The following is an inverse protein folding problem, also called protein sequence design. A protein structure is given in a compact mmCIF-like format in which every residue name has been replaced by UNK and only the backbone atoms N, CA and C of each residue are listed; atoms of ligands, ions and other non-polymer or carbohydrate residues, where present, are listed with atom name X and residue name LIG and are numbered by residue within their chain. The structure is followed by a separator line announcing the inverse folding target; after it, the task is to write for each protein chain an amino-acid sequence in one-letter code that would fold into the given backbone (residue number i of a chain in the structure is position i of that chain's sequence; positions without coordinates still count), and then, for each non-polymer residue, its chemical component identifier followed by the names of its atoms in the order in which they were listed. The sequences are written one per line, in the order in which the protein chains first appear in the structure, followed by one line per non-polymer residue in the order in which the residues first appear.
data_IF_709960804194
#
_entry.id   IF_709960804194
#
_cell.length_a   1.000
_cell.length_b   1.000
_cell.length_c   1.000
_cell.angle_alpha   90.00
_cell.angle_beta   90.00
_cell.angle_gamma   90.00
#
_symmetry.space_group_name_H-M   'P 1'
#
loop_
_entity.id
_entity.type
_entity.pdbx_description
1 polymer ?
#
# COMPACT_ATOMS: atom_id res chain seq x y z
N UNK A 1 11.98 -19.13 -24.09
CA UNK A 1 11.10 -19.47 -23.13
C UNK A 1 11.91 -19.61 -21.56
N UNK A 2 11.60 -18.53 -20.59
CA UNK A 2 12.15 -18.22 -19.39
C UNK A 2 11.68 -16.69 -19.02
N UNK A 3 10.87 -16.48 -18.97
CA UNK A 3 10.09 -15.67 -18.11
C UNK A 3 10.71 -15.87 -16.54
N UNK A 4 11.43 -14.93 -16.46
CA UNK A 4 11.89 -15.25 -14.63
C UNK A 4 11.10 -14.42 -13.57
N UNK A 5 9.90 -15.02 -13.52
CA UNK A 5 8.99 -14.86 -12.63
C UNK A 5 9.71 -14.31 -10.99
N UNK A 6 10.36 -13.64 -11.09
CA UNK A 6 11.57 -13.10 -9.58
C UNK A 6 10.50 -13.48 -8.54
N UNK A 7 11.23 -13.98 -7.91
CA UNK A 7 10.47 -14.38 -6.30
C UNK A 7 10.77 -13.93 -5.53
N UNK A 8 10.25 -11.63 -6.02
CA UNK A 8 10.58 -11.24 -5.03
C UNK A 8 9.99 -11.33 -3.44
N UNK A 9 11.07 -11.11 -2.61
CA UNK A 9 10.68 -11.05 -1.28
C UNK A 9 9.77 -9.63 -1.05
N UNK A 10 8.92 -9.46 -0.18
CA UNK A 10 8.02 -8.32 0.30
C UNK A 10 9.10 -7.67 0.77
N UNK A 11 9.34 -6.46 0.24
CA UNK A 11 10.01 -5.30 0.69
C UNK A 11 9.28 -4.70 2.47
N UNK A 12 10.08 -4.35 3.07
CA UNK A 12 9.89 -3.77 4.59
C UNK A 12 9.23 -2.56 4.32
N UNK A 13 7.95 -2.53 4.51
CA UNK A 13 6.91 -1.42 4.41
C UNK A 13 6.64 -0.57 5.06
N UNK A 14 7.73 -1.28 6.55
CA UNK A 14 7.36 -0.23 7.88
C UNK A 14 7.84 1.15 7.52
N UNK A 15 9.05 1.06 7.22
CA UNK A 15 9.56 2.56 6.88
C UNK A 15 8.87 3.66 5.85
N UNK A 16 8.29 3.19 4.82
CA UNK A 16 7.45 3.46 3.45
C UNK A 16 5.98 4.39 4.54
N UNK A 17 5.16 2.85 5.50
CA UNK A 17 4.70 3.62 5.85
C UNK A 17 4.58 4.63 6.67
N UNK A 18 5.48 4.51 7.64
CA UNK A 18 6.04 5.65 8.60
C UNK A 18 5.88 6.86 8.09
N UNK A 19 6.79 6.76 7.29
CA UNK A 19 6.72 8.28 6.32
C UNK A 19 5.69 8.61 5.66
N UNK A 20 5.01 7.48 4.85
CA UNK A 20 3.48 8.37 4.80
C UNK A 20 2.69 9.12 5.57
N UNK A 21 2.78 8.01 6.81
CA UNK A 21 1.82 9.13 8.06
C UNK A 21 2.60 9.94 8.73
N UNK A 22 3.71 10.32 8.37
CA UNK A 22 4.10 11.78 8.63
C UNK A 22 3.90 12.45 8.00
N UNK A 23 3.60 12.22 6.28
CA UNK A 23 3.60 12.95 5.67
C UNK A 23 1.71 13.46 5.30
N UNK A 24 0.83 12.20 5.53
CA UNK A 24 -0.14 12.74 4.86
C UNK A 24 -1.14 12.19 6.66
N UNK A 25 -0.60 11.57 7.87
CA UNK A 25 -1.47 11.28 8.96
C UNK A 25 -1.60 12.33 9.16
N UNK A 26 -2.61 11.89 10.78
CA UNK A 26 -3.22 12.87 11.43
C UNK A 26 -3.00 12.26 12.89
N UNK A 27 -2.43 12.89 13.97
CA UNK A 27 -2.01 12.16 14.75
C UNK A 27 -1.23 10.67 14.96
N UNK A 28 -0.74 10.54 14.19
CA UNK A 28 0.44 9.58 13.99
C UNK A 28 -0.53 8.04 13.33
N UNK A 29 -1.81 8.50 12.52
CA UNK A 29 -2.59 7.49 11.97
C UNK A 29 -3.19 7.96 10.47
N UNK A 30 -3.29 6.91 9.86
CA UNK A 30 -3.42 7.33 8.75
C UNK A 30 -5.05 7.14 8.47
N UNK A 31 -5.35 8.70 8.23
CA UNK A 31 -6.89 8.41 7.81
C UNK A 31 -7.08 7.60 6.07
N UNK A 32 -8.26 6.92 6.31
CA UNK A 32 -9.11 5.93 5.33
C UNK A 32 -8.95 6.52 3.78
N UNK A 33 -8.95 7.94 3.89
CA UNK A 33 -8.91 8.99 2.87
C UNK A 33 -7.62 8.99 2.09
N UNK A 34 -6.14 8.78 2.89
CA UNK A 34 -5.42 8.90 2.50
C UNK A 34 -4.55 7.64 2.28
N UNK A 35 -5.48 6.72 3.39
CA UNK A 35 -4.86 5.10 2.35
C UNK A 35 -5.61 4.52 1.24
N UNK A 36 -6.64 5.34 0.91
CA UNK A 36 -7.46 5.33 -0.32
C UNK A 36 -6.67 5.82 -1.62
N UNK A 37 -5.97 7.09 -1.01
CA UNK A 37 -4.87 7.44 -2.54
C UNK A 37 -3.63 6.85 -2.49
N UNK A 38 -3.15 6.46 -1.53
CA UNK A 38 -1.86 5.27 -1.74
C UNK A 38 -2.19 4.54 -2.33
N UNK A 39 -2.89 3.67 -2.01
CA UNK A 39 -3.61 2.31 -2.90
C UNK A 39 -3.67 2.83 -4.70
N UNK A 40 -4.22 3.96 -4.81
CA UNK A 40 -4.64 4.35 -5.96
C UNK A 40 -3.02 4.81 -6.49
N UNK A 41 -2.46 5.45 -6.11
CA UNK A 41 -0.93 6.04 -6.52
C UNK A 41 0.33 4.79 -6.94
N UNK A 42 -0.15 3.63 -6.11
CA UNK A 42 0.88 2.49 -6.14
C UNK A 42 -0.18 1.03 -7.63
N UNK A 43 -1.27 2.00 -7.77
CA UNK A 43 -1.68 1.02 -9.27
C UNK A 43 -2.52 -0.16 -8.68
N UNK A 44 -2.69 0.10 -7.66
CA UNK A 44 -3.31 -1.49 -6.69
C UNK A 44 -5.04 -1.68 -7.26
N UNK A 45 -5.73 0.08 -7.87
CA UNK A 45 -6.56 -0.77 -8.20
C UNK A 45 -6.67 -0.90 -9.98
N UNK A 46 -7.44 -1.93 -10.22
CA UNK A 46 -7.24 -2.75 -11.88
C UNK A 46 -7.43 -4.20 -11.82
N UNK A 47 -7.38 -4.70 -13.04
CA UNK A 47 -7.43 -5.99 -13.65
C UNK A 47 -6.40 -6.50 -13.04
N UNK A 48 -5.29 -5.82 -12.97
CA UNK A 48 -3.65 -7.08 -12.76
C UNK A 48 -3.61 -7.21 -11.28
N UNK A 49 -4.36 -6.20 -10.28
CA UNK A 49 -4.79 -6.69 -8.92
C UNK A 49 -5.83 -7.45 -8.64
N UNK A 50 -6.86 -7.20 -9.71
CA UNK A 50 -8.49 -7.42 -8.90
C UNK A 50 -9.20 -6.74 -7.73
N UNK A 51 -8.39 -5.88 -7.04
CA UNK A 51 -8.91 -4.97 -6.02
C UNK A 51 -9.83 -4.09 -6.62
N UNK A 52 -11.19 -3.86 -6.63
CA UNK A 52 -11.84 -2.88 -6.98
C UNK A 52 -12.12 -1.80 -5.86
N UNK A 53 -12.82 -0.46 -5.72
CA UNK A 53 -13.10 0.32 -4.77
C UNK A 53 -13.93 0.21 -3.86
N UNK A 54 -14.91 -0.75 -4.27
CA UNK A 54 -15.78 -1.62 -3.49
C UNK A 54 -15.49 -2.35 -2.32
N UNK A 55 -14.23 -3.47 -2.83
CA UNK A 55 -13.64 -4.10 -2.12
C UNK A 55 -12.55 -3.02 -1.13
N UNK A 56 -12.33 -2.15 -1.16
CA UNK A 56 -11.41 -0.98 -0.22
C UNK A 56 -12.60 -0.82 0.75
N UNK A 57 -13.68 -0.07 0.11
CA UNK A 57 -14.31 0.70 1.28
C UNK A 57 -15.17 -0.72 2.42
N UNK A 58 -14.88 -2.03 1.62
CA UNK A 58 -15.45 -3.19 2.72
C UNK A 58 -14.37 -3.18 3.63
N UNK A 59 -13.27 -3.11 3.25
CA UNK A 59 -12.09 -3.61 4.38
C UNK A 59 -11.80 -2.45 5.25
N UNK A 60 -11.86 -1.24 5.19
CA UNK A 60 -12.41 -0.33 5.94
C UNK A 60 -13.43 -0.19 6.90
N UNK A 61 -14.56 -0.48 6.02
CA UNK A 61 -15.35 -0.75 7.17
C UNK A 61 -15.00 -1.87 8.37
N UNK A 62 -15.18 -3.08 7.40
CA UNK A 62 -14.41 -4.17 8.52
C UNK A 62 -13.85 -3.90 9.90
N UNK A 63 -12.87 -3.23 9.28
CA UNK A 63 -11.60 -2.72 10.26
C UNK A 63 -11.52 -1.82 10.97
N UNK A 64 -13.02 -1.07 11.18
CA UNK A 64 -12.84 0.25 11.45
C UNK A 64 -12.22 1.61 12.01
N UNK A 65 -12.08 1.55 10.25
CA UNK A 65 -10.99 2.51 10.07
C UNK A 65 -11.20 3.93 9.81
N UNK A 66 -12.40 3.81 9.30
CA UNK A 66 -13.28 5.47 9.19
C UNK A 66 -13.44 5.98 9.85
N UNK A 67 -13.30 5.57 11.16
CA UNK A 67 -13.43 5.98 12.50
C UNK A 67 -12.37 6.27 13.60
N UNK A 68 -11.20 5.71 13.23
CA UNK A 68 -10.32 5.69 14.46
C UNK A 68 -8.90 5.97 13.68
N UNK A 69 -8.83 6.00 12.21
CA UNK A 69 -7.63 5.91 11.49
C UNK A 69 -6.68 4.79 12.09
N UNK A 70 -5.81 4.65 10.90
CA UNK A 70 -4.98 3.44 10.68
C UNK A 70 -3.56 3.43 11.40
N UNK A 71 -3.30 2.45 12.12
CA UNK A 71 -2.05 2.07 12.46
C UNK A 71 -1.04 1.13 11.61
N UNK A 72 -0.05 0.73 11.91
CA UNK A 72 0.80 -0.38 11.20
C UNK A 72 0.33 -1.71 11.31
N UNK A 73 -0.51 -2.12 12.11
CA UNK A 73 -1.13 -3.06 12.29
C UNK A 73 -2.27 -3.32 11.51
N UNK A 74 -3.15 -2.11 11.68
CA UNK A 74 -4.56 -1.86 11.33
C UNK A 74 -3.98 -1.77 9.76
N UNK A 75 -3.54 -1.25 9.04
CA UNK A 75 -2.40 -1.67 7.44
C UNK A 75 -2.07 -2.55 7.03
N UNK A 76 -1.35 -3.29 7.79
CA UNK A 76 -0.85 -4.63 7.61
C UNK A 76 -2.42 -6.10 7.30
N UNK A 77 -3.17 -5.67 8.19
CA UNK A 77 -4.55 -6.25 8.27
C UNK A 77 -5.48 -5.88 6.38
N UNK A 78 -5.38 -4.52 6.10
CA UNK A 78 -6.61 -4.54 5.39
C UNK A 78 -5.75 -4.67 4.32
N UNK A 79 -4.05 -4.30 4.04
CA UNK A 79 -3.42 -5.40 2.36
C UNK A 79 -3.51 -7.27 2.55
N UNK A 80 -3.42 -7.73 3.69
CA UNK A 80 -3.77 -8.69 3.23
C UNK A 80 -5.30 -9.45 3.26
N UNK A 81 -6.30 -8.61 3.39
CA UNK A 81 -7.97 -8.64 3.29
C UNK A 81 -7.79 -8.26 1.98
N UNK A 82 -7.66 -7.11 1.21
CA UNK A 82 -7.26 -7.09 0.23
C UNK A 82 -6.62 -7.77 -0.91
N UNK A 83 -5.77 -8.29 -0.64
CA UNK A 83 -4.82 -9.28 -1.02
C UNK A 83 -6.03 -11.20 -0.97
N UNK A 84 -7.28 -11.23 -0.12
CA UNK A 84 -7.48 -12.02 -0.08
C UNK A 84 -6.87 -13.47 0.53
N UNK A 85 -6.04 -13.14 1.54
CA UNK A 85 -5.35 -14.19 1.72
C UNK A 85 -4.30 -14.70 0.92
N UNK A 86 -4.36 -14.51 -0.30
CA UNK A 86 -2.87 -14.72 -1.20
C UNK A 86 -1.66 -14.35 -1.51
N UNK A 87 -0.58 -15.14 -0.37
CA UNK A 87 0.76 -14.13 -0.27
C UNK A 87 0.83 -13.67 -1.41
N UNK A 88 1.06 -14.35 -2.52
CA UNK A 88 1.73 -13.54 -4.04
C UNK A 88 1.55 -12.33 -4.18
N UNK A 89 -0.45 -12.01 -3.93
CA UNK A 89 -0.87 -10.60 -4.32
C UNK A 89 -0.54 -9.65 -3.05
N UNK A 90 -0.24 -10.51 -2.06
CA UNK A 90 0.35 -9.53 -0.29
C UNK A 90 1.09 -8.90 -1.10
N UNK A 91 2.19 -9.53 -1.17
CA UNK A 91 3.99 -9.53 -1.39
C UNK A 91 3.85 -8.39 -2.49
N UNK A 92 3.05 -8.21 -3.76
CA UNK A 92 3.00 -7.35 -5.17
C UNK A 92 2.46 -6.38 -4.46
N UNK A 93 1.66 -6.36 -3.86
CA UNK A 93 0.91 -4.92 -3.20
C UNK A 93 1.69 -4.18 -2.39
N UNK A 94 2.67 -5.02 -1.48
CA UNK A 94 3.42 -4.38 -0.59
C UNK A 94 4.78 -3.31 -1.50
N UNK A 95 5.29 -4.59 -2.21
CA UNK A 95 6.21 -3.70 -3.38
C UNK A 95 5.70 -2.68 -3.43
N UNK A 96 4.69 -2.72 -4.30
CA UNK A 96 3.69 -1.29 -4.80
C UNK A 96 3.61 -0.19 -4.08
N UNK A 97 3.10 -0.35 -2.84
CA UNK A 97 3.05 0.33 -1.89
C UNK A 97 4.34 1.18 -1.31
N UNK A 98 5.59 0.51 -1.65
CA UNK A 98 6.84 1.27 -1.24
C UNK A 98 7.17 1.85 -2.00
N UNK A 99 7.50 0.91 -3.22
CA UNK A 99 7.18 2.09 -4.46
C UNK A 99 6.60 3.18 -4.65
N UNK A 100 5.70 3.22 -4.57
CA UNK A 100 4.47 4.40 -4.36
C UNK A 100 5.40 5.37 -3.33
N UNK A 101 5.40 4.80 -2.08
CA UNK A 101 5.99 6.03 -1.01
C UNK A 101 7.03 6.40 -1.58
N UNK A 102 7.94 5.64 -2.10
CA UNK A 102 9.24 6.15 -2.89
C UNK A 102 9.27 7.28 -3.80
N UNK A 103 8.08 7.32 -4.33
CA UNK A 103 7.72 8.35 -5.24
C UNK A 103 7.26 9.58 -4.99
N UNK A 104 6.38 9.53 -3.88
CA UNK A 104 6.15 10.45 -3.01
C UNK A 104 6.82 11.24 -2.29
N UNK A 105 8.29 10.57 -2.01
CA UNK A 105 8.76 11.30 -0.96
C UNK A 105 10.52 11.22 -1.57
N UNK A 106 9.89 11.48 -2.95
CA UNK A 106 11.40 11.42 -4.04
C UNK A 106 11.35 12.53 -5.01
N UNK A 107 11.04 14.02 -4.74
CA UNK A 107 12.10 14.88 -5.53
C UNK A 107 13.13 15.94 -4.99
N UNK A 108 13.82 14.96 -4.55
CA UNK A 108 14.98 15.83 -4.46
C UNK A 108 16.46 14.66 -4.52
N UNK A 109 16.35 13.20 -4.83
CA UNK A 109 17.51 12.75 -5.62
C UNK A 109 17.23 11.70 -6.74
N UNK A 110 16.22 12.14 -7.60
CA UNK A 110 16.15 11.25 -9.13
C UNK A 110 16.48 12.40 -10.02
N UNK A 111 18.26 12.61 -9.78
CA UNK A 111 19.20 12.91 -10.94
C UNK A 111 20.20 11.95 -11.52
N UNK A 112 19.61 11.10 -11.99
CA UNK A 112 20.78 9.73 -12.46
C UNK A 112 20.53 8.51 -13.17
N UNK A 113 19.69 8.82 -14.16
CA UNK A 113 19.32 8.10 -15.36
C UNK A 113 20.90 8.57 -15.91
N UNK A 114 22.02 7.38 -16.21
CA UNK A 114 22.69 7.86 -17.81
C UNK A 114 21.96 7.86 -18.64
#
# INVERSE_FOLDING_TARGET
MGGSFNKEPPRDVKPAFDKYVELNGVNGLLPATRFKNWLTEAFILGQDTEVTPVDIENVLSSNNIDRNGMNFDDFKKCVKDLAKGKKKRETRMINSLVSAAEANCGCSTCKGHP
#
